data_IF_058095658633
#
_entry.id   IF_058095658633
#
_cell.length_a   1.000
_cell.length_b   1.000
_cell.length_c   1.000
_cell.angle_alpha   90.00
_cell.angle_beta   90.00
_cell.angle_gamma   90.00
#
_symmetry.space_group_name_H-M   'P 1'
#
loop_
_entity.id
_entity.type
_entity.pdbx_description
1 polymer ?
#
# COMPACT_ATOMS: atom_id res chain seq x y z
N UNK A 1 -12.87 17.44 0.06
CA UNK A 1 -11.52 16.89 -0.69
C UNK A 1 -12.15 16.08 -2.08
N UNK A 2 -11.32 16.45 -2.96
CA UNK A 2 -11.63 15.54 -4.39
C UNK A 2 -11.34 14.44 -4.33
N UNK A 3 -10.24 13.93 -3.72
CA UNK A 3 -9.88 12.80 -3.35
C UNK A 3 -10.18 12.08 -2.78
N UNK A 4 -11.63 12.03 -1.84
CA UNK A 4 -12.26 11.43 -0.34
C UNK A 4 -10.53 11.23 0.51
N UNK A 5 -10.73 10.59 1.23
CA UNK A 5 -9.75 10.33 2.08
C UNK A 5 -7.55 10.30 1.71
N UNK A 6 -7.71 10.16 0.24
CA UNK A 6 -6.58 10.02 -0.12
C UNK A 6 -5.55 11.28 -0.35
N UNK A 7 -4.42 10.99 -0.39
CA UNK A 7 -3.62 11.73 -0.86
C UNK A 7 -2.89 11.50 -1.72
N UNK A 8 -1.88 12.37 -3.24
CA UNK A 8 -1.37 11.67 -4.50
C UNK A 8 0.35 11.81 -3.52
N UNK A 9 0.95 10.76 -4.33
CA UNK A 9 1.84 10.98 -3.95
C UNK A 9 3.27 10.20 -5.05
N UNK A 10 3.18 11.70 -6.25
CA UNK A 10 3.83 11.67 -7.13
C UNK A 10 4.91 11.19 -7.45
N UNK A 11 5.91 10.70 -6.47
CA UNK A 11 7.13 10.69 -6.58
C UNK A 11 7.39 8.89 -6.75
N UNK A 12 6.04 8.20 -5.95
CA UNK A 12 5.91 6.89 -6.16
C UNK A 12 4.78 6.31 -7.27
N UNK A 13 3.86 7.44 -7.84
CA UNK A 13 2.68 7.20 -8.43
C UNK A 13 1.72 6.25 -7.66
N UNK A 14 1.81 6.43 -6.41
CA UNK A 14 0.44 5.80 -5.88
C UNK A 14 -0.26 7.30 -4.90
N UNK A 15 -1.60 6.85 -4.29
CA UNK A 15 -2.01 7.42 -3.33
C UNK A 15 -2.11 7.03 -2.45
N UNK A 16 -2.24 7.31 -1.02
CA UNK A 16 -2.23 7.06 0.47
C UNK A 16 -3.50 7.50 1.41
N UNK A 17 -3.93 6.64 1.81
CA UNK A 17 -5.06 6.66 2.40
C UNK A 17 -4.74 7.63 3.91
N UNK A 18 -4.96 8.79 4.49
CA UNK A 18 -4.82 9.16 5.28
C UNK A 18 -5.22 8.80 6.55
N UNK A 19 -6.15 8.21 6.18
CA UNK A 19 -7.13 7.54 7.85
C UNK A 19 -6.08 6.17 7.84
N UNK A 20 -6.22 5.32 7.14
CA UNK A 20 -5.43 4.12 6.91
C UNK A 20 -4.05 3.77 6.85
N UNK A 21 -3.72 5.22 6.78
CA UNK A 21 -1.97 5.28 6.44
C UNK A 21 -1.09 4.08 5.53
N UNK A 22 -1.84 3.71 4.89
CA UNK A 22 -0.78 2.80 3.50
C UNK A 22 -1.33 3.14 2.23
N UNK A 23 0.05 3.09 1.23
CA UNK A 23 -0.70 3.07 -0.09
C UNK A 23 -1.38 2.26 -0.83
N UNK A 24 -2.25 2.80 -2.32
CA UNK A 24 -3.19 1.90 -2.57
C UNK A 24 -3.52 2.03 -4.28
N UNK A 25 -3.63 1.06 -5.26
CA UNK A 25 -3.55 1.45 -6.11
C UNK A 25 -4.46 1.40 -6.37
N UNK A 26 -5.07 2.30 -7.79
CA UNK A 26 -6.34 3.02 -8.27
C UNK A 26 -7.29 1.82 -8.44
N UNK A 27 -7.07 1.26 -8.66
CA UNK A 27 -8.15 0.20 -9.15
C UNK A 27 -8.92 -0.54 -7.06
N UNK A 28 -8.03 -0.37 -6.63
CA UNK A 28 -8.50 -1.21 -5.44
C UNK A 28 -9.23 0.05 -4.93
N UNK A 29 -9.34 1.15 -4.87
CA UNK A 29 -9.84 2.58 -4.30
C UNK A 29 -11.66 1.93 -3.38
N UNK A 30 -12.65 1.05 -4.74
CA UNK A 30 -13.52 1.18 -4.20
C UNK A 30 -13.59 0.01 -2.98
N UNK A 31 -12.60 -1.23 -3.14
CA UNK A 31 -12.50 -1.92 -2.28
C UNK A 31 -12.29 -1.52 -1.01
N UNK A 32 -11.17 -0.70 -1.21
CA UNK A 32 -10.64 -0.03 -0.05
C UNK A 32 -11.73 0.31 1.06
N UNK A 33 -12.35 1.10 0.17
CA UNK A 33 -13.16 2.35 0.61
C UNK A 33 -14.51 1.56 1.35
N UNK A 34 -14.85 0.40 0.73
CA UNK A 34 -15.79 -0.97 1.09
C UNK A 34 -15.67 -1.13 2.55
N UNK A 35 -14.09 -1.61 2.49
CA UNK A 35 -14.21 -3.32 3.58
C UNK A 35 -13.28 -2.42 4.94
N UNK A 36 -12.29 -1.12 4.51
CA UNK A 36 -12.04 -0.76 5.89
C UNK A 36 -12.76 -0.03 6.84
N UNK A 37 -12.82 -0.69 7.97
CA UNK A 37 -13.63 -0.39 9.19
C UNK A 37 -13.87 1.30 9.15
N UNK A 38 -12.51 2.07 9.29
CA UNK A 38 -12.60 3.45 8.95
C UNK A 38 -13.20 3.82 8.19
N UNK A 39 -13.69 3.32 6.72
CA UNK A 39 -14.32 4.07 5.53
C UNK A 39 -16.14 3.24 5.51
N UNK A 40 -16.03 2.57 6.78
CA UNK A 40 -17.24 1.68 6.34
C UNK A 40 -18.61 2.76 6.38
N UNK A 41 -19.53 2.95 5.73
CA UNK A 41 -20.52 3.41 5.77
C UNK A 41 -20.44 4.88 5.40
N UNK A 42 -19.00 5.52 4.53
CA UNK A 42 -18.22 6.58 4.73
C UNK A 42 -19.24 7.23 3.28
N UNK A 43 -19.10 6.57 2.13
CA UNK A 43 -19.19 6.68 0.80
C UNK A 43 -20.07 5.64 0.40
N UNK A 44 -21.03 6.30 -0.60
CA UNK A 44 -21.68 5.72 -1.59
C UNK A 44 -21.23 4.96 -2.51
N UNK A 45 -22.09 4.01 -3.23
CA UNK A 45 -21.40 3.07 -4.84
C UNK A 45 -20.99 4.12 -5.68
N UNK A 46 -21.54 5.32 -5.68
CA UNK A 46 -21.29 6.20 -6.85
C UNK A 46 -20.16 7.22 -6.08
N UNK A 47 -20.06 7.56 -5.18
CA UNK A 47 -18.80 8.68 -4.64
C UNK A 47 -17.52 7.85 -4.62
N UNK A 48 -17.57 6.38 -4.77
CA UNK A 48 -16.42 5.70 -4.58
C UNK A 48 -15.80 5.12 -6.01
N UNK A 49 -16.91 5.26 -6.96
CA UNK A 49 -16.61 5.47 -8.18
C UNK A 49 -15.78 6.38 -8.92
N UNK A 50 -16.69 8.00 -8.38
CA UNK A 50 -16.15 9.21 -8.79
C UNK A 50 -14.86 9.14 -8.00
N UNK A 51 -14.53 9.18 -6.82
CA UNK A 51 -13.04 9.10 -6.51
C UNK A 51 -12.17 8.08 -7.18
N UNK A 52 -12.63 6.92 -7.51
CA UNK A 52 -12.10 6.31 -8.47
C UNK A 52 -11.33 6.65 -9.83
N UNK A 53 -12.47 7.25 -10.32
CA UNK A 53 -11.91 8.25 -11.52
C UNK A 53 -11.08 9.43 -11.48
N UNK A 54 -11.14 10.32 -10.75
CA UNK A 54 -10.12 10.93 -10.07
C UNK A 54 -9.36 10.89 -10.00
N UNK A 55 -9.02 9.45 -9.88
CA UNK A 55 -7.20 9.52 -9.29
C UNK A 55 -6.97 8.57 -10.03
N UNK A 56 -7.58 7.95 -11.39
CA UNK A 56 -7.21 7.03 -12.70
C UNK A 56 -6.72 7.86 -13.43
N UNK A 57 -7.69 9.43 -13.58
CA UNK A 57 -7.01 10.35 -14.02
C UNK A 57 -5.59 10.78 -14.02
N UNK A 58 -4.97 10.52 -12.87
CA UNK A 58 -3.88 11.02 -12.49
C UNK A 58 -3.11 10.67 -13.67
N UNK A 59 -1.82 11.39 -14.00
CA UNK A 59 -0.82 10.57 -15.28
C UNK A 59 0.16 9.88 -14.22
N UNK A 60 0.52 8.83 -14.57
CA UNK A 60 1.19 7.98 -14.65
C UNK A 60 0.93 7.00 -13.61
N UNK A 61 -0.25 7.19 -12.81
CA UNK A 61 -0.92 6.10 -11.39
C UNK A 61 -0.27 4.83 -11.57
N UNK A 62 -0.31 4.58 -10.62
CA UNK A 62 0.16 2.56 -10.75
C UNK A 62 -1.85 2.27 -10.43
N UNK A 63 -2.48 1.86 -11.21
CA UNK A 63 -4.01 1.55 -11.59
C UNK A 63 -3.71 -0.32 -10.96
N UNK A 64 -3.06 -1.13 -10.82
CA UNK A 64 -2.97 -2.30 -10.42
C UNK A 64 -1.87 -3.06 -9.76
N UNK A 65 -1.97 -4.13 -9.06
CA UNK A 65 -1.14 -4.86 -8.29
C UNK A 65 0.46 -5.48 -9.23
N UNK A 66 0.03 -5.43 -10.47
CA UNK A 66 0.85 -6.41 -11.36
C UNK A 66 1.90 -5.09 -11.87
N UNK A 67 1.05 -3.90 -11.60
CA UNK A 67 2.49 -2.62 -12.00
C UNK A 67 3.08 -1.91 -10.84
N UNK A 68 2.98 -2.82 -9.61
CA UNK A 68 3.89 -3.02 -8.56
C UNK A 68 5.36 -3.99 -8.86
N UNK A 69 5.37 -4.72 -9.73
CA UNK A 69 6.27 -5.60 -10.51
C UNK A 69 7.62 -4.91 -10.82
N UNK A 70 7.81 -3.80 -11.40
CA UNK A 70 8.31 -2.71 -11.29
C UNK A 70 8.78 -1.64 -10.37
N UNK A 71 7.68 -1.73 -9.89
CA UNK A 71 7.57 -0.74 -8.21
C UNK A 71 9.32 -0.56 -7.59
N UNK A 72 9.36 0.67 -7.46
CA UNK A 72 11.48 0.94 -6.60
C UNK A 72 10.55 1.49 -4.95
N UNK A 73 10.98 0.22 -4.42
CA UNK A 73 10.86 0.80 -3.20
C UNK A 73 11.50 1.32 -2.34
N UNK A 74 10.82 2.57 -1.79
CA UNK A 74 11.67 3.43 -0.69
C UNK A 74 13.25 2.65 -0.13
N UNK A 75 14.11 3.24 -0.12
CA UNK A 75 15.43 2.67 0.42
C UNK A 75 15.11 2.93 1.91
N UNK A 76 15.93 2.19 2.69
CA UNK A 76 15.45 1.96 4.25
C UNK A 76 16.23 3.09 5.16
N UNK A 77 16.80 3.91 4.38
CA UNK A 77 17.29 5.39 4.72
C UNK A 77 16.07 6.23 4.66
N UNK A 78 14.80 5.95 3.40
CA UNK A 78 13.94 7.21 3.47
C UNK A 78 13.48 7.83 4.63
N UNK A 79 13.52 9.36 4.95
CA UNK A 79 12.79 9.83 5.49
C UNK A 79 11.38 9.26 5.80
N UNK A 80 10.83 9.55 6.68
CA UNK A 80 9.49 9.11 6.75
C UNK A 80 8.59 9.24 5.40
N UNK A 81 8.12 8.84 5.01
CA UNK A 81 6.83 9.20 3.91
C UNK A 81 5.87 9.66 4.06
N UNK A 82 5.32 10.74 4.18
CA UNK A 82 4.26 11.79 4.90
C UNK A 82 3.12 10.77 4.78
N UNK A 83 2.20 10.96 5.41
CA UNK A 83 0.67 10.14 5.64
C UNK A 83 0.92 8.50 5.52
N UNK A 84 2.02 8.10 5.57
CA UNK A 84 1.95 6.61 5.70
C UNK A 84 2.80 6.37 6.94
N UNK A 85 2.61 5.30 7.62
CA UNK A 85 2.68 4.55 8.66
C UNK A 85 4.46 4.28 8.91
N UNK A 86 5.01 5.15 10.34
CA UNK A 86 6.39 4.81 10.10
C UNK A 86 6.44 2.96 10.17
N UNK A 87 8.21 3.01 9.63
CA UNK A 87 8.51 1.42 9.26
C UNK A 87 8.39 1.02 10.82
N UNK A 88 8.44 -0.34 10.62
CA UNK A 88 7.95 -0.95 12.54
C UNK A 88 9.03 -1.55 12.72
N UNK A 89 9.33 -1.32 13.78
CA UNK A 89 10.94 -1.85 14.20
C UNK A 89 11.23 -3.78 14.15
N UNK A 90 9.70 -4.22 14.02
CA UNK A 90 10.26 -5.73 14.26
C UNK A 90 10.06 -6.36 13.10
N UNK A 91 10.37 -5.62 11.88
CA UNK A 91 10.80 -6.66 10.60
C UNK A 91 11.62 -7.29 10.69
N UNK A 92 11.85 -8.68 10.31
CA UNK A 92 12.37 -9.45 10.19
C UNK A 92 13.25 -9.84 8.41
N UNK A 93 14.28 -9.44 8.44
CA UNK A 93 14.29 -9.52 6.57
C UNK A 93 15.07 -10.89 6.49
N UNK A 94 14.68 -11.68 5.54
CA UNK A 94 15.25 -13.19 5.32
C UNK A 94 16.53 -13.07 4.62
N UNK A 95 17.28 -13.02 5.13
CA UNK A 95 18.99 -13.01 4.54
C UNK A 95 19.12 -13.47 2.92
N UNK A 96 18.40 -14.73 2.60
CA UNK A 96 18.45 -15.14 0.87
C UNK A 96 18.13 -14.62 0.21
N UNK A 97 16.71 -14.14 0.45
CA UNK A 97 15.69 -13.59 -0.71
C UNK A 97 15.36 -12.28 -0.74
N UNK A 98 15.91 -11.77 1.25
CA UNK A 98 15.28 -10.48 1.32
C UNK A 98 13.83 -10.04 1.40
N UNK A 99 12.46 -11.25 1.50
CA UNK A 99 11.81 -10.68 2.30
C UNK A 99 11.48 -11.00 3.44
N UNK A 100 10.66 -9.19 3.92
CA UNK A 100 10.51 -9.46 5.68
C UNK A 100 9.39 -9.76 6.00
N UNK A 101 9.34 -10.31 7.61
CA UNK A 101 8.44 -10.93 8.43
C UNK A 101 8.32 -10.50 9.73
N UNK A 102 7.06 -10.10 10.33
CA UNK A 102 6.99 -9.51 11.18
C UNK A 102 6.94 -10.99 12.69
N UNK A 103 6.75 -12.17 12.62
CA UNK A 103 6.83 -13.06 13.52
C UNK A 103 7.93 -14.19 13.29
N UNK A 104 8.39 -14.32 14.09
CA UNK A 104 10.07 -15.22 14.33
C UNK A 104 9.63 -17.01 13.63
N UNK A 105 8.38 -16.93 14.18
CA UNK A 105 7.83 -18.64 13.27
C UNK A 105 7.40 -18.69 12.22
N UNK A 106 6.85 -17.17 11.43
CA UNK A 106 6.79 -17.15 10.05
C UNK A 106 8.17 -16.87 9.04
N UNK A 107 9.35 -16.38 9.55
CA UNK A 107 10.36 -16.30 8.86
C UNK A 107 11.27 -17.81 8.80
N UNK A 108 11.20 -18.30 10.17
CA UNK A 108 11.60 -19.81 10.17
C UNK A 108 11.10 -20.91 9.23
N UNK A 109 9.56 -20.59 9.46
CA UNK A 109 8.49 -21.21 8.89
C UNK A 109 9.27 -21.42 6.45
N UNK A 110 9.22 -19.86 6.11
CA UNK A 110 9.78 -19.90 5.08
C UNK A 110 10.78 -20.12 4.65
N UNK A 111 12.01 -20.10 5.81
CA UNK A 111 13.44 -20.61 5.55
C UNK A 111 13.39 -22.28 5.21
N UNK A 112 12.54 -22.62 6.31
CA UNK A 112 12.40 -23.82 5.60
C UNK A 112 11.91 -24.11 4.42
N UNK A 113 10.70 -24.14 4.06
CA UNK A 113 9.91 -25.02 3.21
C UNK A 113 10.49 -23.62 1.54
N UNK A 114 11.18 -22.56 1.73
CA UNK A 114 12.10 -21.92 0.28
C UNK A 114 13.27 -22.12 0.34
N UNK A 115 14.36 -22.22 1.41
CA UNK A 115 15.23 -21.88 1.28
C UNK A 115 16.30 -23.53 1.82
N UNK A 116 15.19 -24.49 2.66
CA UNK A 116 15.73 -25.78 3.26
C UNK A 116 16.52 -26.02 4.23
N UNK A 117 16.30 -24.71 4.89
CA UNK A 117 16.97 -24.92 6.08
C UNK A 117 16.24 -25.27 7.55
#
# INVERSE_FOLDING_TARGET
>A
DELGPFVHLPQYNVVVCRLCRYAVVAKEIPSHLLHQIVHQRQFTSQERQDIKGRIEAIPGILKTQEALQDFQYPPTNTPVIPFIEPPRPDGMQCIECSRVFRQKRRIQQHCREEHGW
#
